data_IF_209618722813
#
_entry.id   IF_209618722813
#
_cell.length_a   1.000
_cell.length_b   1.000
_cell.length_c   1.000
_cell.angle_alpha   90.00
_cell.angle_beta   90.00
_cell.angle_gamma   90.00
#
_symmetry.space_group_name_H-M   'P 1'
#
loop_
_entity.id
_entity.type
_entity.pdbx_description
1 polymer ?
#
# COMPACT_ATOMS: atom_id res chain seq x y z
N UNK A 1 -2.03 -15.88 -19.78
CA UNK A 1 -0.70 -16.89 -19.58
C UNK A 1 -1.04 -16.39 -17.97
N UNK A 2 -1.85 -16.59 -16.76
CA UNK A 2 -1.46 -15.95 -15.62
C UNK A 2 -0.66 -16.43 -14.47
N UNK A 3 0.53 -15.78 -14.61
CA UNK A 3 1.52 -16.47 -13.80
C UNK A 3 1.12 -15.82 -12.74
N UNK A 4 0.69 -17.08 -11.93
CA UNK A 4 0.68 -16.60 -10.60
C UNK A 4 1.60 -16.28 -9.84
N UNK A 5 1.90 -15.37 -8.49
CA UNK A 5 3.28 -15.00 -8.05
C UNK A 5 3.77 -16.83 -7.59
N UNK A 6 4.76 -17.22 -7.59
CA UNK A 6 5.30 -18.33 -6.54
C UNK A 6 4.76 -17.98 -5.20
N UNK A 7 4.10 -19.44 -5.01
CA UNK A 7 3.47 -19.96 -4.04
C UNK A 7 4.59 -19.87 -2.80
N UNK A 8 4.25 -19.32 -1.51
CA UNK A 8 5.03 -19.18 -0.15
C UNK A 8 5.43 -20.14 -0.24
N UNK A 9 7.35 -20.54 -0.36
CA UNK A 9 7.78 -21.28 0.20
C UNK A 9 7.80 -21.96 1.59
N UNK A 10 7.21 -23.03 1.46
CA UNK A 10 6.43 -24.05 2.81
C UNK A 10 7.49 -23.97 3.92
N UNK A 11 8.70 -23.69 3.79
CA UNK A 11 10.04 -23.73 4.82
C UNK A 11 9.99 -22.47 5.37
N UNK A 12 9.39 -21.55 5.14
CA UNK A 12 9.20 -20.47 5.78
C UNK A 12 7.97 -19.84 6.69
N UNK A 13 7.06 -21.04 6.63
CA UNK A 13 5.96 -20.97 7.52
C UNK A 13 5.72 -20.83 8.66
N UNK A 14 5.65 -19.26 9.55
CA UNK A 14 6.14 -19.11 10.77
C UNK A 14 4.10 -19.77 11.70
N UNK A 15 4.47 -19.87 13.46
CA UNK A 15 3.07 -19.93 13.87
C UNK A 15 2.45 -18.42 13.65
N UNK A 16 1.30 -18.64 13.16
CA UNK A 16 0.34 -17.31 13.29
C UNK A 16 0.56 -16.79 14.36
N UNK A 17 0.27 -15.48 14.72
CA UNK A 17 -0.11 -15.01 15.92
C UNK A 17 -0.82 -13.95 15.78
N UNK A 18 -2.40 -14.34 16.58
CA UNK A 18 -3.95 -13.47 16.33
C UNK A 18 -3.35 -12.28 17.07
N UNK A 19 -2.86 -12.42 18.52
CA UNK A 19 -2.18 -11.38 18.80
C UNK A 19 -1.69 -9.80 18.26
N UNK A 20 -0.85 -10.22 17.30
CA UNK A 20 -0.02 -9.11 16.33
C UNK A 20 -1.03 -8.70 15.48
N UNK A 21 -2.19 -9.66 14.79
CA UNK A 21 -3.47 -9.54 13.93
C UNK A 21 -4.32 -8.32 15.27
N UNK A 22 -4.48 -8.53 16.03
CA UNK A 22 -5.42 -8.10 16.98
C UNK A 22 -4.77 -6.07 17.20
N UNK A 23 -2.84 -6.41 17.50
CA UNK A 23 -2.55 -5.06 17.85
C UNK A 23 -2.56 -4.14 16.44
N UNK A 24 -2.16 -4.74 15.01
CA UNK A 24 -2.21 -4.28 13.90
C UNK A 24 -3.43 -3.88 13.81
N UNK A 25 -4.59 -4.29 13.70
CA UNK A 25 -6.03 -3.79 13.82
C UNK A 25 -6.49 -2.66 14.52
N UNK A 26 -5.71 -2.19 15.78
CA UNK A 26 -5.37 -1.33 16.67
C UNK A 26 -4.80 0.07 16.26
N UNK A 27 -3.61 -0.55 15.62
CA UNK A 27 -3.25 0.59 15.51
C UNK A 27 -3.06 1.14 13.70
N UNK A 28 -3.94 0.73 12.74
CA UNK A 28 -4.88 0.56 12.00
C UNK A 28 -5.88 1.49 12.26
N UNK A 29 -6.24 1.10 12.81
CA UNK A 29 -7.87 2.01 13.26
C UNK A 29 -7.31 3.83 13.85
N UNK A 30 -6.38 3.53 14.47
CA UNK A 30 -5.44 4.55 15.25
C UNK A 30 -5.08 5.60 14.23
N UNK A 31 -4.54 4.81 13.28
CA UNK A 31 -4.09 5.33 12.26
C UNK A 31 -5.00 5.87 11.03
N UNK A 32 -6.01 5.56 10.95
CA UNK A 32 -7.13 6.32 10.24
C UNK A 32 -8.14 7.37 10.77
N UNK A 33 -8.25 7.24 12.64
CA UNK A 33 -8.56 8.22 13.05
C UNK A 33 -7.50 9.31 12.80
N UNK A 34 -6.46 9.21 12.82
CA UNK A 34 -5.46 10.09 13.25
C UNK A 34 -5.81 11.17 11.61
N UNK A 35 -6.13 10.14 10.18
CA UNK A 35 -6.37 10.78 9.43
C UNK A 35 -7.28 11.45 9.60
N UNK A 36 -8.43 11.11 9.73
CA UNK A 36 -9.62 11.51 10.08
C UNK A 36 -9.83 13.03 10.48
N UNK A 37 -8.87 13.18 11.96
CA UNK A 37 -8.62 14.43 12.66
C UNK A 37 -8.04 15.09 11.62
N UNK A 38 -6.82 15.10 11.15
CA UNK A 38 -6.66 15.98 9.84
C UNK A 38 -7.23 16.61 9.14
N UNK A 39 -8.37 15.71 8.47
CA UNK A 39 -9.85 15.89 7.46
C UNK A 39 -11.19 16.48 8.75
N UNK A 40 -10.88 16.83 10.17
CA UNK A 40 -11.51 17.77 10.56
C UNK A 40 -11.25 19.37 9.93
N UNK A 41 -10.48 19.57 9.77
CA UNK A 41 -10.51 20.73 9.01
C UNK A 41 -10.26 21.38 7.76
N UNK A 42 -10.92 20.34 7.04
CA UNK A 42 -11.54 20.30 5.68
C UNK A 42 -12.91 20.87 5.80
N UNK A 43 -13.60 20.75 7.27
CA UNK A 43 -15.17 21.21 7.04
C UNK A 43 -15.28 22.64 7.44
N UNK A 44 -13.96 23.46 7.63
CA UNK A 44 -13.90 24.53 8.12
C UNK A 44 -14.84 25.18 7.06
N UNK A 45 -15.78 26.14 7.28
CA UNK A 45 -16.32 27.15 6.06
C UNK A 45 -15.35 28.18 5.40
N UNK A 46 -14.35 28.24 6.13
CA UNK A 46 -13.62 29.50 5.59
C UNK A 46 -12.60 28.46 4.60
N UNK A 47 -12.03 26.99 4.75
CA UNK A 47 -11.17 26.33 3.80
C UNK A 47 -11.44 26.49 2.16
N UNK A 48 -10.26 27.03 1.26
CA UNK A 48 -10.36 26.94 0.32
C UNK A 48 -10.19 25.13 -0.51
N UNK A 49 -11.19 25.23 -1.54
CA UNK A 49 -11.26 24.03 -2.01
C UNK A 49 -9.54 23.42 -2.19
N UNK A 50 -9.03 24.13 -2.72
CA UNK A 50 -7.65 23.83 -3.35
C UNK A 50 -6.72 23.20 -1.68
N UNK A 51 -6.70 24.07 -0.98
CA UNK A 51 -6.29 23.91 0.93
C UNK A 51 -7.25 22.43 0.87
N UNK A 52 -8.06 21.88 0.52
CA UNK A 52 -9.00 21.03 0.81
C UNK A 52 -8.08 19.97 0.03
N UNK A 53 -7.79 19.79 -1.16
CA UNK A 53 -7.54 18.61 -1.68
C UNK A 53 -5.64 18.13 -1.67
N UNK A 54 -5.11 19.52 -1.11
CA UNK A 54 -4.03 19.02 -0.70
C UNK A 54 -3.64 18.73 0.83
N UNK A 55 -4.89 18.82 1.38
CA UNK A 55 -5.07 18.02 3.08
C UNK A 55 -5.32 17.07 2.79
N UNK A 56 -6.22 16.37 1.68
CA UNK A 56 -5.83 15.04 1.58
C UNK A 56 -5.01 14.33 1.20
N UNK A 57 -4.55 14.99 0.14
CA UNK A 57 -3.15 14.60 -0.67
C UNK A 57 -2.10 14.06 0.71
N UNK A 58 -1.96 15.03 1.41
CA UNK A 58 -0.90 14.99 2.73
C UNK A 58 -1.49 13.87 3.50
N UNK A 59 -2.60 13.83 4.42
CA UNK A 59 -3.23 12.57 5.30
C UNK A 59 -2.93 11.42 4.42
N UNK A 60 -3.29 11.19 2.76
CA UNK A 60 -3.30 10.00 2.45
C UNK A 60 -1.45 9.54 2.53
N UNK A 61 -1.14 10.41 2.45
CA UNK A 61 0.30 10.22 2.64
C UNK A 61 1.05 9.70 4.10
N UNK A 62 0.60 10.25 4.71
CA UNK A 62 0.86 10.39 5.87
C UNK A 62 0.02 8.64 6.44
N UNK A 63 -1.22 8.30 6.30
CA UNK A 63 -1.82 7.23 6.24
C UNK A 63 -0.72 6.10 5.47
N UNK A 64 -0.20 5.89 4.07
CA UNK A 64 0.42 5.31 3.94
C UNK A 64 1.96 5.18 4.66
N UNK A 65 2.70 5.55 5.12
CA UNK A 65 3.83 6.14 5.80
C UNK A 65 3.61 5.37 6.99
N UNK A 66 2.80 5.53 7.58
CA UNK A 66 2.44 5.23 8.73
C UNK A 66 2.19 3.98 9.02
N UNK A 67 1.04 2.80 8.05
CA UNK A 67 0.69 1.82 7.55
C UNK A 67 2.68 0.88 7.04
N UNK A 68 3.25 1.22 6.24
CA UNK A 68 4.39 0.89 5.98
C UNK A 68 5.02 1.09 7.32
N UNK A 69 5.78 1.75 8.43
CA UNK A 69 6.13 1.63 9.49
C UNK A 69 5.73 0.90 10.57
N UNK A 70 4.49 0.61 10.63
CA UNK A 70 3.89 -0.32 11.04
C UNK A 70 4.04 -1.61 11.22
N UNK A 71 4.27 -1.95 9.80
CA UNK A 71 4.87 -3.46 9.19
C UNK A 71 6.14 -3.18 9.61
N UNK A 72 7.21 -2.58 9.75
CA UNK A 72 8.24 -2.56 9.87
C UNK A 72 8.79 -2.96 11.51
N UNK A 73 7.62 -2.04 12.27
CA UNK A 73 7.82 -2.41 13.84
C UNK A 73 7.49 -3.63 14.16
N UNK A 74 6.35 -4.15 13.31
CA UNK A 74 6.16 -5.52 13.45
C UNK A 74 7.10 -6.91 13.08
N UNK A 75 8.06 -6.56 12.07
CA UNK A 75 8.85 -7.01 11.43
C UNK A 75 10.16 -7.05 12.84
N UNK A 76 10.28 -5.88 13.39
CA UNK A 76 11.72 -5.80 14.53
C UNK A 76 11.38 -6.64 15.60
N UNK A 77 10.13 -7.08 15.65
CA UNK A 77 9.05 -7.50 17.16
C UNK A 77 9.05 -9.31 16.80
N UNK A 78 9.59 -9.35 15.86
CA UNK A 78 9.86 -10.51 14.94
C UNK A 78 8.75 -11.34 14.59
N UNK A 79 8.19 -10.61 14.04
CA UNK A 79 6.46 -11.17 13.04
C UNK A 79 6.91 -10.77 11.55
N UNK A 80 6.22 -11.06 10.57
CA UNK A 80 6.52 -10.51 8.89
C UNK A 80 4.85 -10.74 8.62
N UNK A 81 4.48 -9.84 7.87
CA UNK A 81 2.90 -10.22 7.30
C UNK A 81 2.98 -10.83 6.26
N UNK A 82 2.09 -11.68 5.97
CA UNK A 82 1.93 -12.90 4.95
C UNK A 82 1.41 -11.54 3.87
N UNK A 83 1.64 -12.32 2.37
CA UNK A 83 1.62 -11.52 1.20
C UNK A 83 -0.22 -11.55 0.83
N UNK A 84 -0.81 -12.91 1.40
CA UNK A 84 -2.26 -13.06 1.56
C UNK A 84 -3.15 -12.77 2.38
N UNK A 85 -4.28 -11.97 2.33
CA UNK A 85 -4.74 -11.11 3.16
C UNK A 85 -5.94 -12.53 3.76
N UNK A 86 -6.09 -12.53 5.27
CA UNK A 86 -6.79 -13.99 5.60
C UNK A 86 -8.14 -13.16 5.32
N UNK A 87 -9.56 -14.03 5.57
CA UNK A 87 -11.04 -13.54 5.71
C UNK A 87 -10.86 -13.70 6.65
N UNK A 88 -11.65 -12.47 7.52
CA UNK A 88 -12.12 -12.19 8.85
C UNK A 88 -13.85 -12.27 9.13
N UNK A 89 -14.79 -12.80 9.71
CA UNK A 89 -15.52 -12.63 9.47
C UNK A 89 -16.35 -13.95 8.54
N UNK A 90 -17.80 -14.43 8.80
CA UNK A 90 -18.60 -14.86 8.05
C UNK A 90 -19.37 -14.25 7.60
N UNK A 91 -20.36 -14.70 6.21
CA UNK A 91 -21.44 -13.96 5.95
C UNK A 91 -20.80 -12.77 4.51
N UNK A 92 -21.90 -11.79 4.71
CA UNK A 92 -21.78 -11.00 3.83
C UNK A 92 -20.72 -10.15 4.19
N UNK A 93 -20.38 -9.94 5.59
CA UNK A 93 -19.58 -8.90 6.26
C UNK A 93 -18.11 -9.74 6.53
N UNK A 94 -17.52 -9.91 5.47
CA UNK A 94 -16.49 -10.99 5.73
C UNK A 94 -15.10 -9.58 5.23
N UNK A 95 -14.21 -9.30 6.04
CA UNK A 95 -13.34 -8.30 5.86
C UNK A 95 -11.65 -8.82 5.70
N UNK A 96 -10.89 -8.56 5.25
CA UNK A 96 -9.70 -8.98 4.52
C UNK A 96 -7.97 -8.41 5.75
N UNK A 97 -7.57 -8.94 6.62
CA UNK A 97 -7.26 -8.44 7.24
C UNK A 97 -5.24 -9.14 6.95
N UNK A 98 -3.96 -8.44 7.08
CA UNK A 98 -2.74 -8.82 7.21
C UNK A 98 -2.57 -9.90 8.60
N UNK A 99 -2.36 -11.09 8.07
CA UNK A 99 -1.92 -12.20 8.68
C UNK A 99 -0.60 -12.08 9.24
N UNK A 100 -0.04 -12.21 10.38
CA UNK A 100 1.36 -11.96 11.30
C UNK A 100 2.06 -13.47 10.98
N UNK A 101 2.96 -14.02 10.85
CA UNK A 101 3.90 -14.99 11.14
C UNK A 101 5.19 -14.47 12.17
N UNK A 102 5.16 -15.51 12.52
CA UNK A 102 6.46 -15.63 13.67
C UNK A 102 7.91 -15.48 12.83
N UNK A 103 8.88 -15.41 12.49
CA UNK A 103 10.34 -15.90 12.24
C UNK A 103 10.63 -17.17 12.60
N UNK A 104 10.79 -17.90 11.68
CA UNK A 104 11.30 -19.06 11.75
C UNK A 104 13.07 -19.12 11.69
N UNK A 105 13.42 -20.04 12.08
CA UNK A 105 14.92 -19.95 11.78
C UNK A 105 15.84 -19.69 10.60
N UNK A 106 14.64 -20.89 9.55
CA UNK A 106 15.07 -20.57 8.22
C UNK A 106 14.58 -19.21 7.62
N UNK A 107 13.72 -18.31 8.21
CA UNK A 107 13.35 -17.11 7.60
C UNK A 107 14.60 -16.54 7.78
N UNK A 108 14.69 -16.10 9.57
CA UNK A 108 16.09 -15.30 9.70
C UNK A 108 17.86 -15.49 9.02
N UNK A 109 17.70 -16.66 8.64
CA UNK A 109 18.77 -17.01 8.04
C UNK A 109 18.78 -16.61 6.13
N UNK A 110 17.67 -17.19 5.85
CA UNK A 110 17.09 -16.36 4.54
C UNK A 110 17.48 -14.67 4.61
N UNK A 111 16.70 -14.26 5.54
CA UNK A 111 16.47 -12.94 5.30
C UNK A 111 17.84 -12.15 5.93
N UNK A 112 18.75 -13.18 6.50
CA UNK A 112 20.37 -12.39 6.51
C UNK A 112 20.98 -12.18 5.46
N UNK A 113 20.80 -12.94 4.22
CA UNK A 113 21.46 -12.97 3.18
C UNK A 113 20.87 -11.81 2.51
N UNK A 114 19.80 -10.98 3.06
CA UNK A 114 18.96 -10.05 1.34
C UNK A 114 20.07 -8.99 1.20
N UNK A 115 19.73 -8.33 0.13
CA UNK A 115 20.90 -7.33 -0.13
C UNK A 115 20.04 -6.26 0.10
N UNK A 116 20.71 -5.64 1.19
CA UNK A 116 19.98 -4.11 2.02
C UNK A 116 20.36 -2.98 0.94
N UNK A 117 21.18 -3.12 -0.49
CA UNK A 117 21.35 -1.90 -1.33
C UNK A 117 20.17 -1.61 -2.33
N UNK A 118 19.32 -3.38 -2.55
CA UNK A 118 18.67 -3.51 -3.71
C UNK A 118 17.24 -3.07 -3.15
N UNK A 119 17.15 -3.65 -2.01
CA UNK A 119 15.92 -3.28 -0.75
C UNK A 119 16.03 -1.65 -0.73
N UNK A 120 16.69 -1.52 -0.75
CA UNK A 120 16.59 0.35 -0.01
C UNK A 120 16.16 0.97 -1.44
N UNK A 121 17.04 0.65 -2.49
CA UNK A 121 16.78 1.43 -4.22
C UNK A 121 15.08 0.48 -4.07
N UNK A 122 14.82 -0.43 -3.99
CA UNK A 122 12.94 -1.00 -4.64
C UNK A 122 12.22 -0.13 -3.13
N UNK A 123 12.57 -0.20 -2.13
CA UNK A 123 11.44 0.57 -1.41
C UNK A 123 11.54 2.14 -1.66
N UNK A 124 12.80 3.00 -1.99
CA UNK A 124 12.86 4.16 -2.76
C UNK A 124 12.15 4.40 -3.36
N UNK A 125 11.86 3.77 -4.73
CA UNK A 125 12.02 3.69 -6.04
C UNK A 125 9.92 3.19 -6.02
N UNK A 126 9.37 2.20 -4.88
CA UNK A 126 7.95 2.37 -4.09
C UNK A 126 7.43 3.43 -4.11
N UNK A 127 8.36 4.45 -2.87
CA UNK A 127 8.28 5.67 -2.19
C UNK A 127 7.22 6.36 -3.57
N UNK A 128 8.49 6.90 -4.31
CA UNK A 128 8.43 7.57 -5.59
C UNK A 128 7.16 7.13 -6.25
N UNK A 129 7.35 5.88 -6.67
CA UNK A 129 6.21 5.38 -7.14
C UNK A 129 4.33 5.97 -6.28
N UNK A 130 4.39 5.45 -5.51
CA UNK A 130 2.84 6.06 -4.76
C UNK A 130 2.99 7.44 -4.34
N UNK A 131 3.93 8.22 -4.59
CA UNK A 131 3.65 9.66 -4.72
C UNK A 131 3.67 10.06 -6.28
N UNK A 132 3.84 9.37 -7.14
CA UNK A 132 3.81 10.06 -8.23
C UNK A 132 2.59 10.20 -8.46
N UNK A 133 1.90 8.53 -7.93
CA UNK A 133 0.07 8.55 -8.19
C UNK A 133 -0.56 9.41 -7.34
N UNK A 134 -0.41 9.61 -6.41
CA UNK A 134 -1.13 10.95 -5.60
C UNK A 134 -1.08 12.14 -6.30
N UNK A 135 -0.02 11.97 -6.37
CA UNK A 135 0.21 13.68 -7.31
C UNK A 135 -0.25 13.67 -8.91
N UNK A 136 0.05 12.53 -9.69
CA UNK A 136 -1.15 12.82 -10.85
C UNK A 136 -2.53 12.79 -10.20
N UNK A 137 -3.30 12.58 -9.21
CA UNK A 137 -4.53 12.10 -8.82
C UNK A 137 -4.87 13.63 -8.29
N UNK A 138 -3.90 14.34 -7.69
CA UNK A 138 -3.91 15.45 -6.98
C UNK A 138 -4.09 16.91 -8.20
N UNK A 139 -3.25 16.94 -8.95
CA UNK A 139 -3.29 17.50 -10.33
C UNK A 139 -4.35 17.28 -11.31
N UNK A 140 -5.27 16.32 -11.35
CA UNK A 140 -6.47 15.73 -11.97
C UNK A 140 -7.40 16.25 -11.16
N UNK A 141 -7.40 16.30 -10.11
CA UNK A 141 -8.96 16.59 -8.98
C UNK A 141 -8.73 18.50 -8.88
N UNK A 142 -7.73 18.87 -9.19
CA UNK A 142 -7.29 20.20 -9.33
C UNK A 142 -8.02 20.72 -10.53
N UNK A 143 -7.48 20.40 -11.72
CA UNK A 143 -7.88 20.73 -13.31
C UNK A 143 -9.37 20.67 -13.52
N UNK A 144 -10.09 19.07 -12.84
CA UNK A 144 -10.96 18.47 -12.81
C UNK A 144 -11.83 19.53 -12.04
N UNK A 145 -11.80 19.98 -11.23
CA UNK A 145 -12.47 21.03 -10.16
C UNK A 145 -12.08 22.48 -11.01
N UNK A 146 -11.24 23.02 -11.06
CA UNK A 146 -11.67 24.39 -11.86
C UNK A 146 -11.87 24.16 -13.42
N UNK A 147 -12.25 23.24 -14.15
CA UNK A 147 -13.22 22.98 -15.15
C UNK A 147 -14.43 22.77 -15.01
N UNK A 148 -14.65 22.00 -14.15
CA UNK A 148 -16.61 21.83 -14.14
C UNK A 148 -16.96 21.79 -13.04
N UNK A 149 -16.72 21.88 -12.06
CA UNK A 149 -16.95 22.46 -10.70
C UNK A 149 -17.54 23.85 -10.85
N UNK A 150 -16.80 24.77 -10.98
CA UNK A 150 -16.88 26.33 -11.34
C UNK A 150 -17.53 26.98 -12.60
N UNK A 151 -18.02 25.94 -13.18
CA UNK A 151 -18.21 25.60 -14.85
C UNK A 151 -19.93 25.54 -14.86
N UNK A 152 -20.85 24.78 -14.31
CA UNK A 152 -21.79 24.29 -14.27
C UNK A 152 -22.38 23.93 -12.96
N UNK A 153 -24.04 24.00 -13.11
CA UNK A 153 -24.47 24.15 -11.70
C UNK A 153 -25.99 23.08 -12.01
N UNK A 154 -25.82 22.71 -13.23
CA UNK A 154 -26.94 21.47 -13.72
C UNK A 154 -26.35 20.16 -13.93
N UNK A 155 -25.14 19.81 -14.07
CA UNK A 155 -24.93 18.41 -14.06
C UNK A 155 -23.85 17.72 -13.21
N UNK A 156 -23.62 18.49 -12.17
CA UNK A 156 -23.11 17.41 -11.53
C UNK A 156 -22.68 15.91 -10.51
N UNK A 157 -23.66 15.47 -10.82
CA UNK A 157 -23.83 14.02 -10.13
C UNK A 157 -23.06 12.91 -11.61
N UNK A 158 -23.10 13.30 -12.92
CA UNK A 158 -22.71 12.84 -13.73
C UNK A 158 -21.15 12.49 -14.24
N UNK A 159 -21.00 13.78 -13.90
CA UNK A 159 -19.32 14.03 -13.69
C UNK A 159 -18.56 13.89 -12.56
N UNK A 160 -19.31 13.95 -11.47
CA UNK A 160 -18.63 13.29 -10.60
C UNK A 160 -18.82 11.48 -10.62
N UNK A 161 -19.51 10.93 -11.08
CA UNK A 161 -19.43 9.71 -11.29
C UNK A 161 -18.25 9.07 -11.90
N UNK A 162 -18.12 10.06 -13.37
CA UNK A 162 -16.89 9.85 -14.40
C UNK A 162 -15.84 10.04 -13.73
N UNK A 163 -15.64 11.24 -12.62
CA UNK A 163 -14.32 11.30 -11.77
C UNK A 163 -14.32 9.92 -11.29
N UNK A 164 -14.99 9.54 -10.38
CA UNK A 164 -14.89 8.49 -9.21
C UNK A 164 -14.08 7.38 -10.69
N UNK A 165 -15.20 6.83 -11.74
CA UNK A 165 -14.88 6.04 -12.08
C UNK A 165 -13.34 6.27 -12.96
N UNK A 166 -12.80 7.41 -13.21
CA UNK A 166 -11.67 7.81 -14.06
C UNK A 166 -10.44 7.63 -13.04
N UNK A 167 -10.42 7.43 -11.75
CA UNK A 167 -9.91 7.24 -10.28
C UNK A 167 -9.77 5.56 -10.54
N UNK A 168 -10.53 4.85 -10.69
CA UNK A 168 -10.60 3.53 -10.46
C UNK A 168 -9.66 3.21 -11.35
N UNK A 169 -9.68 3.86 -12.65
CA UNK A 169 -9.17 3.04 -13.70
C UNK A 169 -7.72 3.57 -13.96
N UNK A 170 -7.50 4.68 -13.54
CA UNK A 170 -5.70 5.06 -12.95
C UNK A 170 -5.61 4.30 -12.19
N UNK A 171 -5.50 4.17 -11.21
CA UNK A 171 -5.11 3.25 -9.65
C UNK A 171 -5.30 1.51 -10.62
N UNK A 172 -6.04 0.82 -11.22
CA UNK A 172 -5.79 -0.20 -12.03
C UNK A 172 -4.62 -0.50 -12.89
N UNK A 173 -4.63 0.83 -13.98
CA UNK A 173 -3.70 0.74 -14.36
C UNK A 173 -2.23 0.89 -13.85
N UNK A 174 -2.20 1.43 -12.82
CA UNK A 174 -0.66 1.98 -12.27
C UNK A 174 -0.73 0.44 -11.53
N UNK A 175 -1.66 -0.23 -10.81
CA UNK A 175 -1.18 -1.57 -9.91
C UNK A 175 -0.86 -2.67 -10.87
N UNK A 176 -1.12 -2.66 -12.52
CA UNK A 176 -0.59 -3.05 -13.35
C UNK A 176 1.05 -2.86 -13.53
N UNK A 177 1.33 -1.70 -13.56
CA UNK A 177 2.13 -1.11 -14.37
C UNK A 177 3.59 -1.61 -13.07
N UNK A 178 2.48 -1.30 -11.93
CA UNK A 178 3.87 -1.57 -10.37
C UNK A 178 4.20 -3.18 -10.73
N UNK A 179 3.59 -4.06 -10.62
CA UNK A 179 3.33 -5.68 -11.50
C UNK A 179 4.81 -6.11 -12.13
N UNK A 180 4.54 -4.72 -13.59
CA UNK A 180 5.69 -5.40 -14.05
C UNK A 180 6.81 -4.38 -14.03
N UNK A 181 6.82 -3.70 -12.86
CA UNK A 181 8.51 -2.91 -12.08
C UNK A 181 8.80 -3.97 -11.41
N UNK A 182 7.88 -4.69 -10.39
CA UNK A 182 8.29 -6.06 -9.78
C UNK A 182 9.28 -6.82 -10.64
N UNK A 183 8.48 -7.16 -11.72
CA UNK A 183 9.15 -8.27 -12.56
C UNK A 183 10.24 -8.24 -13.31
N UNK A 184 10.42 -6.47 -13.39
CA UNK A 184 11.77 -5.80 -14.47
C UNK A 184 12.55 -5.57 -13.54
N UNK A 185 12.27 -5.30 -12.15
CA UNK A 185 13.47 -4.87 -10.86
C UNK A 185 14.37 -6.48 -11.05
N UNK A 186 13.67 -7.37 -10.36
CA UNK A 186 13.73 -9.05 -9.94
C UNK A 186 14.90 -9.05 -11.10
N UNK A 187 14.81 -9.31 -12.49
CA UNK A 187 14.89 -9.49 -13.48
C UNK A 187 16.74 -8.67 -13.70
N UNK A 188 16.50 -7.57 -13.92
CA UNK A 188 17.79 -6.54 -14.09
C UNK A 188 18.85 -6.74 -13.25
N UNK A 189 18.24 -6.48 -11.80
CA UNK A 189 19.36 -6.41 -11.29
C UNK A 189 19.61 -8.44 -10.67
N UNK A 190 19.17 -9.71 -11.17
CA UNK A 190 19.06 -11.00 -11.37
C UNK A 190 19.11 -11.42 -9.59
N UNK A 191 18.03 -11.06 -9.70
CA UNK A 191 17.73 -11.03 -8.26
C UNK A 191 16.56 -12.55 -7.53
N UNK A 192 16.81 -13.04 -6.72
CA UNK A 192 15.89 -13.93 -6.18
C UNK A 192 15.22 -13.35 -4.64
N UNK A 193 13.51 -13.83 -4.51
CA UNK A 193 12.75 -13.19 -3.97
C UNK A 193 11.45 -14.03 -3.60
N UNK A 194 12.26 -15.21 -2.68
CA UNK A 194 11.26 -16.38 -2.29
C UNK A 194 10.79 -15.79 -1.16
N UNK A 195 10.93 -15.01 -0.48
CA UNK A 195 9.82 -14.40 0.79
C UNK A 195 8.90 -13.08 -0.08
N UNK A 196 8.17 -12.97 0.53
CA UNK A 196 7.45 -11.73 0.87
C UNK A 196 6.69 -11.39 1.24
N UNK A 197 6.98 -10.23 1.49
CA UNK A 197 6.63 -9.44 3.14
C UNK A 197 5.68 -8.46 2.74
N UNK A 198 3.78 -8.58 3.31
CA UNK A 198 2.99 -7.88 3.03
C UNK A 198 2.89 -6.99 1.25
N UNK A 199 3.07 -7.99 0.29
CA UNK A 199 3.22 -7.97 -1.27
C UNK A 199 4.47 -7.61 -2.10
N UNK A 200 5.77 -6.90 -0.51
CA UNK A 200 6.90 -6.65 -0.86
C UNK A 200 7.77 -7.66 -0.87
N UNK A 201 8.81 -7.77 -1.87
CA UNK A 201 9.65 -9.09 -1.84
C UNK A 201 10.65 -8.58 -1.39
N UNK A 202 11.07 -9.88 -0.84
CA UNK A 202 12.50 -10.08 -0.19
C UNK A 202 14.04 -10.12 -0.81
N UNK A 203 14.48 -9.55 -1.42
CA UNK A 203 15.25 -9.39 -2.42
C UNK A 203 16.55 -10.05 -1.46
N UNK A 204 17.10 -11.40 -2.02
CA UNK A 204 18.92 -11.96 -2.45
C UNK A 204 19.33 -11.50 -3.78
N UNK A 205 20.74 -12.02 -3.67
CA UNK A 205 21.05 -12.05 -5.03
C UNK A 205 21.11 -13.80 -5.37
N UNK A 206 20.81 -14.00 -6.18
CA UNK A 206 20.60 -15.22 -7.18
C UNK A 206 22.23 -15.37 -6.74
N UNK A 207 22.39 -16.71 -6.28
CA UNK A 207 23.84 -17.67 -5.85
C UNK A 207 23.81 -18.04 -7.18
N UNK A 208 25.29 -17.97 -7.79
CA UNK A 208 25.86 -17.99 -8.76
C UNK A 208 26.18 -19.78 -9.20
#
# INVERSE_FOLDING_TARGET
>A
MSHTSSPPDKTFIGRRSRLAGVIYFILGALNFLHCLLYFQWIFSPTARTDFIIILIFIGLNIYFLTREFIYKCFHWCGYHALPELAKFGSGRYSFHLPVFERHTENYKVYYSKRSKKHQFLFFVSYILYVNLILVVLLLFSCAYWDMFIESSSKFQDWHAFLFIFLIIILYICIEALFKKYKHWFKNYFKLDDRIVEHGFPIYTLKEK
#
